data_IF_569713933693
#
_entry.id   IF_569713933693
#
_cell.length_a   1.000
_cell.length_b   1.000
_cell.length_c   1.000
_cell.angle_alpha   90.00
_cell.angle_beta   90.00
_cell.angle_gamma   90.00
#
_symmetry.space_group_name_H-M   'P 1'
#
loop_
_entity.id
_entity.type
_entity.pdbx_description
1 polymer ?
#
# COMPACT_ATOMS: atom_id res chain seq x y z
N UNK A 1 37.60 -1.14 -22.70
CA UNK A 1 36.46 -1.67 -23.27
C UNK A 1 36.38 -1.91 -21.46
N UNK A 2 36.18 -0.67 -20.45
CA UNK A 2 35.23 -1.37 -19.17
C UNK A 2 33.51 -2.16 -19.38
N UNK A 3 34.27 -3.36 -19.05
CA UNK A 3 33.05 -4.23 -19.17
C UNK A 3 32.24 -3.96 -17.29
N UNK A 4 31.01 -2.60 -17.81
CA UNK A 4 30.38 -2.38 -16.63
C UNK A 4 29.76 -4.05 -16.04
N UNK A 5 30.49 -4.38 -15.08
CA UNK A 5 29.56 -5.44 -14.53
C UNK A 5 28.83 -4.96 -13.47
N UNK A 6 27.09 -4.47 -14.44
CA UNK A 6 25.94 -3.58 -13.40
C UNK A 6 25.98 -4.38 -11.93
N UNK A 7 25.95 -3.91 -10.68
CA UNK A 7 26.12 -4.52 -9.10
C UNK A 7 24.24 -5.47 -9.13
N UNK A 8 24.58 -6.55 -8.14
CA UNK A 8 22.93 -6.74 -7.92
C UNK A 8 22.06 -5.48 -7.23
N UNK A 9 22.21 -4.60 -6.76
CA UNK A 9 21.80 -3.65 -6.42
C UNK A 9 21.20 -2.69 -7.33
N UNK A 10 22.25 -1.88 -8.60
CA UNK A 10 21.98 -1.52 -9.62
C UNK A 10 20.69 -2.30 -10.34
N UNK A 11 20.97 -3.55 -10.77
CA UNK A 11 19.86 -4.12 -11.24
C UNK A 11 18.58 -4.26 -10.37
N UNK A 12 18.06 -4.77 -9.55
CA UNK A 12 17.20 -4.53 -8.55
C UNK A 12 16.59 -3.49 -8.45
N UNK A 13 16.92 -2.02 -8.60
CA UNK A 13 16.83 -0.52 -8.28
C UNK A 13 16.01 -0.36 -9.97
N UNK A 14 16.53 -0.72 -11.02
CA UNK A 14 16.32 -0.83 -11.95
C UNK A 14 14.71 -1.46 -12.51
N UNK A 15 15.29 -2.87 -11.81
CA UNK A 15 13.66 -3.70 -12.04
C UNK A 15 12.68 -3.39 -11.98
N UNK A 16 12.74 -2.79 -10.56
CA UNK A 16 11.58 -2.25 -9.94
C UNK A 16 10.75 -1.16 -10.36
N UNK A 17 11.67 -0.01 -11.01
CA UNK A 17 11.88 1.11 -11.91
C UNK A 17 10.63 0.65 -13.04
N UNK A 18 11.58 -0.32 -13.64
CA UNK A 18 10.77 -0.77 -15.08
C UNK A 18 9.73 -1.29 -14.93
N UNK A 19 9.13 -2.08 -13.71
CA UNK A 19 7.90 -2.35 -13.37
C UNK A 19 7.43 -1.65 -13.20
N UNK A 20 7.51 -0.80 -12.31
CA UNK A 20 6.94 0.90 -11.95
C UNK A 20 6.06 1.75 -12.80
N UNK A 21 7.46 1.65 -14.32
CA UNK A 21 6.93 2.52 -15.22
C UNK A 21 5.77 1.32 -16.33
N UNK A 22 5.84 0.79 -16.41
CA UNK A 22 4.89 -0.38 -16.80
C UNK A 22 4.09 -0.34 -16.80
N UNK A 23 3.58 -0.43 -15.33
CA UNK A 23 2.42 -0.22 -14.58
C UNK A 23 1.81 1.52 -14.88
N UNK A 24 2.44 2.21 -15.20
CA UNK A 24 2.15 3.62 -15.48
C UNK A 24 1.28 3.65 -16.62
N UNK A 25 2.06 3.01 -17.65
CA UNK A 25 1.23 2.66 -18.95
C UNK A 25 0.55 1.49 -19.12
N UNK A 26 -0.36 1.08 -17.90
CA UNK A 26 -0.84 0.07 -18.34
C UNK A 26 -0.67 -1.15 -18.84
N UNK A 27 0.38 -1.69 -19.03
CA UNK A 27 1.17 -3.09 -19.55
C UNK A 27 1.81 -3.83 -17.96
N UNK A 28 0.30 -4.40 -17.74
CA UNK A 28 0.92 -5.32 -16.76
C UNK A 28 1.50 -6.55 -16.62
N UNK A 29 1.40 -7.20 -18.06
CA UNK A 29 2.94 -8.24 -18.59
C UNK A 29 3.98 -8.03 -18.68
N UNK A 30 4.17 -6.70 -19.27
CA UNK A 30 5.52 -6.10 -18.83
C UNK A 30 5.89 -5.96 -17.55
N UNK A 31 4.95 -5.50 -17.15
CA UNK A 31 5.32 -5.40 -15.64
C UNK A 31 5.10 -6.46 -14.23
N UNK A 32 4.70 -7.60 -14.82
CA UNK A 32 5.19 -8.13 -13.77
C UNK A 32 6.19 -9.34 -13.78
N UNK A 33 6.52 -9.03 -15.33
CA UNK A 33 8.13 -9.44 -16.30
C UNK A 33 8.93 -9.35 -15.09
N UNK A 34 8.72 -7.51 -15.14
CA UNK A 34 10.32 -7.30 -14.32
C UNK A 34 10.29 -7.33 -12.62
N UNK A 35 8.49 -7.49 -12.49
CA UNK A 35 8.43 -7.62 -10.99
C UNK A 35 9.01 -9.04 -10.73
N UNK A 36 9.05 -9.88 -11.47
CA UNK A 36 9.32 -11.24 -11.00
C UNK A 36 10.99 -11.62 -11.72
N UNK A 37 11.26 -10.67 -12.48
CA UNK A 37 13.11 -10.76 -11.62
C UNK A 37 14.01 -9.37 -10.71
N UNK A 38 12.85 -8.83 -10.33
CA UNK A 38 13.14 -7.60 -9.05
C UNK A 38 12.89 -8.64 -7.70
N UNK A 39 12.03 -9.85 -7.87
CA UNK A 39 11.82 -10.68 -6.52
C UNK A 39 12.72 -11.63 -6.44
N UNK A 40 13.32 -11.79 -7.44
CA UNK A 40 14.90 -12.49 -7.29
C UNK A 40 15.82 -11.82 -6.93
N UNK A 41 15.96 -10.82 -6.71
CA UNK A 41 16.78 -9.93 -6.36
C UNK A 41 17.13 -9.05 -5.22
N UNK A 42 15.59 -8.41 -4.80
CA UNK A 42 15.33 -7.27 -4.24
C UNK A 42 15.30 -8.15 -2.58
N UNK A 43 15.82 -9.18 -2.30
CA UNK A 43 15.52 -9.51 -0.65
C UNK A 43 17.16 -10.14 -0.61
N UNK A 44 18.25 -9.92 -1.26
CA UNK A 44 19.41 -11.05 -1.52
C UNK A 44 20.14 -9.60 -1.57
N UNK A 45 20.15 -8.08 -2.24
CA UNK A 45 20.63 -7.18 -1.62
C UNK A 45 20.39 -6.14 -0.68
N UNK A 46 21.10 -5.10 0.41
CA UNK A 46 20.69 -4.06 0.93
C UNK A 46 19.69 -3.33 0.93
N UNK A 47 18.93 -2.98 1.75
CA UNK A 47 17.86 -1.86 1.38
C UNK A 47 18.38 -0.65 0.81
N UNK A 48 18.58 -0.25 -0.45
CA UNK A 48 19.01 1.17 -0.89
C UNK A 48 17.71 2.11 -1.24
N UNK A 49 17.79 3.23 -0.38
CA UNK A 49 16.71 3.93 -0.20
C UNK A 49 15.65 3.21 -0.38
N UNK A 50 14.62 2.52 0.86
CA UNK A 50 13.77 2.09 0.84
C UNK A 50 12.98 1.36 -0.40
N UNK A 51 13.83 0.59 -1.24
CA UNK A 51 13.91 -0.11 -2.05
C UNK A 51 12.75 -1.51 -2.27
N UNK A 52 12.81 -1.75 -0.85
CA UNK A 52 12.29 -3.21 -0.19
C UNK A 52 10.57 -2.41 -0.23
N UNK A 53 10.16 -1.39 0.77
CA UNK A 53 8.79 -0.62 0.55
C UNK A 53 8.91 -0.43 -0.71
N UNK A 54 9.15 -0.11 -1.87
CA UNK A 54 8.47 0.58 -3.19
C UNK A 54 8.64 -1.23 -4.05
N UNK A 55 9.37 -1.90 -3.52
CA UNK A 55 8.94 -3.58 -3.93
C UNK A 55 7.82 -4.12 -3.05
N UNK A 56 7.21 -3.82 -2.44
CA UNK A 56 5.95 -4.36 -1.98
C UNK A 56 4.81 -3.45 -2.33
N UNK A 57 4.69 -1.99 -2.18
CA UNK A 57 3.72 -1.90 -2.69
C UNK A 57 3.56 -1.47 -4.22
N UNK A 58 4.59 -2.05 -5.08
CA UNK A 58 4.77 -2.45 -6.54
C UNK A 58 4.03 -3.81 -6.51
N UNK A 59 3.67 -4.76 -5.62
CA UNK A 59 3.05 -6.10 -5.55
C UNK A 59 1.78 -5.78 -5.39
N UNK A 60 1.68 -4.56 -4.27
CA UNK A 60 0.08 -4.44 -4.13
C UNK A 60 -0.52 -4.03 -5.23
N UNK A 61 -0.20 -2.86 -6.22
CA UNK A 61 -0.29 -2.43 -7.37
C UNK A 61 -0.82 -3.91 -8.38
N UNK A 62 0.44 -4.31 -8.84
CA UNK A 62 0.25 -5.44 -9.55
C UNK A 62 -0.83 -6.55 -9.28
N UNK A 63 -1.32 -6.98 -7.79
CA UNK A 63 -2.72 -7.38 -7.51
C UNK A 63 -3.98 -6.85 -7.41
N UNK A 64 -3.52 -5.54 -7.94
CA UNK A 64 -5.10 -4.26 -7.85
C UNK A 64 -5.55 -4.45 -9.05
N UNK A 65 -4.19 -4.28 -10.06
CA UNK A 65 -4.69 -4.41 -11.65
C UNK A 65 -5.03 -5.57 -12.43
N UNK A 66 -4.30 -6.61 -11.68
CA UNK A 66 -4.81 -8.19 -12.03
C UNK A 66 -6.44 -8.33 -11.51
N UNK A 67 -7.01 -7.79 -10.62
CA UNK A 67 -8.35 -7.76 -10.26
C UNK A 67 -7.92 -8.98 -9.17
N UNK A 68 -7.12 -8.84 -8.37
CA UNK A 68 -6.97 -10.05 -7.78
C UNK A 68 -6.99 -9.01 -6.28
N UNK A 69 -8.10 -8.67 -6.05
CA UNK A 69 -8.40 -7.44 -4.76
C UNK A 69 -7.94 -8.03 -3.45
N UNK A 70 -8.57 -9.20 -3.16
CA UNK A 70 -8.31 -9.91 -1.75
C UNK A 70 -6.93 -9.83 -1.29
N UNK A 71 -6.08 -10.13 -2.58
CA UNK A 71 -4.58 -10.32 -2.47
C UNK A 71 -4.09 -8.81 -2.21
N UNK A 72 -4.28 -8.06 -3.04
CA UNK A 72 -3.96 -6.53 -3.36
C UNK A 72 -4.36 -5.92 -1.50
N UNK A 73 -5.43 -5.95 -1.06
CA UNK A 73 -5.51 -5.37 -0.09
C UNK A 73 -4.91 -5.81 1.09
N UNK A 74 -4.67 -6.90 1.41
CA UNK A 74 -3.97 -7.39 2.14
C UNK A 74 -2.29 -6.93 1.76
N UNK A 75 -1.99 -7.46 0.41
CA UNK A 75 -0.49 -6.33 0.50
C UNK A 75 -0.34 -5.31 0.75
N UNK A 76 -1.22 -4.40 0.60
CA UNK A 76 -1.46 -3.14 1.16
C UNK A 76 -1.09 -2.68 2.80
N UNK A 77 -1.79 -3.97 3.54
CA UNK A 77 -1.93 -3.44 4.56
C UNK A 77 -0.48 -3.69 4.89
N UNK A 78 0.12 -4.90 4.59
CA UNK A 78 1.42 -5.23 5.21
C UNK A 78 2.47 -3.97 4.77
N UNK A 79 2.03 -3.25 3.59
CA UNK A 79 3.17 -2.03 3.34
C UNK A 79 2.72 -1.42 4.86
N UNK A 80 1.57 -0.95 4.76
CA UNK A 80 1.45 -0.04 6.17
C UNK A 80 2.04 -0.25 7.28
N UNK A 81 1.97 -1.65 7.60
CA UNK A 81 2.82 -2.22 8.76
C UNK A 81 4.22 -2.45 8.90
N UNK A 82 4.70 -1.90 8.19
CA UNK A 82 6.27 -1.32 7.76
C UNK A 82 6.64 -0.46 7.53
N UNK A 83 5.56 0.28 7.17
CA UNK A 83 6.17 2.05 7.45
C UNK A 83 6.32 2.30 8.75
N UNK A 84 7.19 2.73 9.02
CA UNK A 84 7.11 3.85 10.36
C UNK A 84 6.98 5.06 10.10
N UNK A 85 5.11 5.71 10.96
CA UNK A 85 4.49 6.91 10.61
C UNK A 85 5.14 8.44 10.94
N UNK A 86 6.19 7.79 11.49
CA UNK A 86 7.43 9.36 11.63
C UNK A 86 8.31 9.50 10.43
N UNK A 87 8.19 8.33 9.26
CA UNK A 87 9.09 8.75 7.91
C UNK A 87 7.88 8.86 6.78
N UNK A 88 7.17 8.88 6.81
CA UNK A 88 6.09 8.79 5.91
C UNK A 88 5.06 9.95 6.02
N UNK A 89 4.70 10.64 5.06
CA UNK A 89 3.74 11.61 4.45
C UNK A 89 2.54 11.08 5.04
N UNK A 90 1.62 11.83 5.85
CA UNK A 90 0.24 11.17 6.01
C UNK A 90 -0.52 10.89 5.03
N UNK A 91 -0.59 12.24 3.83
CA UNK A 91 -1.08 11.70 2.60
C UNK A 91 -0.95 10.49 1.91
N UNK A 92 0.53 9.48 2.07
CA UNK A 92 0.81 8.56 1.34
C UNK A 92 0.39 7.54 2.34
N UNK A 93 0.17 7.83 3.57
CA UNK A 93 -0.50 6.70 4.37
C UNK A 93 -2.22 6.71 3.99
N UNK A 94 -2.69 8.07 3.63
CA UNK A 94 -4.15 8.26 3.72
C UNK A 94 -4.16 7.05 2.56
N UNK A 95 -3.41 7.80 1.26
CA UNK A 95 -3.34 7.12 -0.19
C UNK A 95 -3.22 5.35 0.17
N UNK A 96 -2.61 4.81 0.70
CA UNK A 96 -2.33 3.14 0.78
C UNK A 96 -3.75 2.76 1.89
N UNK A 97 -4.10 3.16 2.37
CA UNK A 97 -5.22 3.06 3.44
C UNK A 97 -6.37 2.85 2.34
N UNK A 98 -6.47 4.02 1.53
CA UNK A 98 -7.40 4.31 0.99
C UNK A 98 -7.78 3.21 -0.15
N UNK A 99 -6.36 2.83 -0.77
CA UNK A 99 -6.42 2.10 -1.99
C UNK A 99 -6.39 0.26 -1.50
N UNK A 100 -6.06 -0.11 -0.36
CA UNK A 100 -6.44 -1.05 0.64
C UNK A 100 -7.83 -0.91 0.92
N UNK A 101 -8.89 -0.13 1.03
CA UNK A 101 -9.69 -0.31 1.66
C UNK A 101 -11.17 -0.26 0.44
N UNK A 102 -10.25 0.39 -0.98
CA UNK A 102 -11.30 0.35 -2.28
C UNK A 102 -11.03 -1.15 -2.65
N UNK A 103 -9.88 -2.07 -2.68
CA UNK A 103 -9.69 -3.03 -3.22
C UNK A 103 -10.93 -4.56 -2.28
N UNK A 104 -10.84 -3.96 -0.56
CA UNK A 104 -11.85 -4.98 0.18
C UNK A 104 -12.82 -4.77 -0.06
N UNK A 105 -13.55 -3.61 -0.60
CA UNK A 105 -14.83 -3.55 -1.10
C UNK A 105 -15.27 -4.03 -2.64
N UNK A 106 -14.43 -4.18 -3.33
CA UNK A 106 -14.10 -5.04 -4.60
C UNK A 106 -13.91 -6.54 -4.33
N UNK A 107 -13.32 -6.95 -3.17
CA UNK A 107 -13.24 -8.14 -3.35
C UNK A 107 -14.54 -9.13 -3.06
N UNK A 108 -14.68 -10.28 -2.90
CA UNK A 108 -15.73 -11.36 -3.25
C UNK A 108 -15.64 -11.48 -1.53
N UNK A 109 -16.78 -11.95 -1.39
CA UNK A 109 -17.06 -12.23 0.02
C UNK A 109 -16.33 -13.30 0.34
N UNK A 110 -15.94 -13.68 1.49
CA UNK A 110 -14.77 -14.37 1.98
C UNK A 110 -14.35 -14.02 3.40
N UNK A 111 -13.76 -14.85 4.66
CA UNK A 111 -13.04 -15.36 5.60
C UNK A 111 -11.75 -14.16 5.43
N UNK A 112 -11.16 -13.81 4.66
CA UNK A 112 -10.05 -13.21 4.02
C UNK A 112 -10.52 -11.62 4.06
N UNK A 113 -11.22 -11.71 2.96
CA UNK A 113 -11.91 -9.95 3.27
C UNK A 113 -12.41 -9.02 4.39
N UNK A 114 -13.10 -10.04 4.89
CA UNK A 114 -13.63 -9.94 6.53
C UNK A 114 -12.11 -9.84 8.04
N UNK A 115 -10.86 -10.32 7.42
CA UNK A 115 -9.99 -10.21 8.29
C UNK A 115 -9.44 -8.95 7.98
N UNK A 116 -8.86 -8.43 6.77
CA UNK A 116 -8.11 -7.41 6.12
C UNK A 116 -8.97 -6.27 6.57
N UNK A 117 -10.41 -5.94 5.79
CA UNK A 117 -11.51 -4.96 6.65
C UNK A 117 -11.51 -4.82 8.00
N UNK A 118 -11.08 -5.76 9.19
CA UNK A 118 -11.36 -5.16 10.17
C UNK A 118 -9.90 -4.82 10.16
N UNK A 119 -8.53 -5.14 10.29
CA UNK A 119 -7.51 -4.73 10.22
C UNK A 119 -7.77 -3.08 9.56
N UNK A 120 -8.01 -2.54 9.00
CA UNK A 120 -8.10 -1.70 8.01
C UNK A 120 -8.55 -0.42 8.93
N UNK A 121 -9.80 -1.34 9.56
CA UNK A 121 -10.62 -0.25 10.41
C UNK A 121 -10.58 0.35 12.00
N UNK A 122 -9.77 -0.79 12.00
CA UNK A 122 -8.31 -0.46 13.55
C UNK A 122 -7.38 0.26 13.19
N UNK A 123 -7.12 0.57 11.95
CA UNK A 123 -5.60 1.11 12.18
C UNK A 123 -6.10 2.68 12.57
N UNK A 124 -5.02 3.13 12.94
CA UNK A 124 -4.83 4.77 13.61
C UNK A 124 -5.31 5.77 12.82
N UNK A 125 -4.73 5.75 11.72
CA UNK A 125 -5.43 6.44 10.30
C UNK A 125 -6.84 6.61 9.73
N UNK A 126 -7.89 5.71 10.73
CA UNK A 126 -9.00 5.29 9.49
C UNK A 126 -10.09 6.23 9.50
N UNK A 127 -9.64 7.01 10.30
CA UNK A 127 -10.67 7.93 10.36
C UNK A 127 -10.19 8.90 9.12
N UNK A 128 -9.38 8.88 7.95
CA UNK A 128 -9.07 9.45 6.93
C UNK A 128 -9.94 9.12 5.73
N UNK A 129 -10.83 7.70 6.35
CA UNK A 129 -10.92 7.04 4.66
C UNK A 129 -12.28 7.01 5.00
N UNK A 130 -13.50 7.17 4.28
CA UNK A 130 -14.81 7.59 3.99
C UNK A 130 -15.36 6.14 4.78
N UNK A 131 -14.62 4.94 4.05
CA UNK A 131 -15.56 3.51 4.82
C UNK A 131 -15.24 3.36 6.14
N UNK A 132 -14.71 3.67 6.62
CA UNK A 132 -15.09 3.67 8.30
C UNK A 132 -16.45 4.48 8.60
N UNK A 133 -17.32 5.28 8.07
CA UNK A 133 -18.19 5.94 8.49
C UNK A 133 -19.61 4.84 8.00
N UNK A 134 -19.29 4.21 6.80
CA UNK A 134 -20.23 3.15 5.70
C UNK A 134 -20.16 2.21 6.84
N UNK A 135 -19.17 1.42 7.46
CA UNK A 135 -18.93 0.66 8.48
C UNK A 135 -19.54 0.38 9.51
N UNK A 136 -19.06 1.48 10.22
CA UNK A 136 -19.78 2.03 11.37
C UNK A 136 -21.29 2.18 11.70
N UNK A 137 -21.96 2.53 10.69
CA UNK A 137 -23.39 2.01 10.27
C UNK A 137 -23.85 0.90 9.96
N UNK A 138 -22.92 0.42 9.21
CA UNK A 138 -23.25 -0.98 9.39
C UNK A 138 -23.14 -2.10 9.99
N UNK A 139 -22.03 -1.59 11.35
CA UNK A 139 -21.94 -2.65 12.67
C UNK A 139 -23.05 -1.91 13.62
N UNK A 140 -23.67 -0.63 13.43
CA UNK A 140 -24.71 -0.48 14.51
C UNK A 140 -23.86 0.28 15.66
N UNK A 141 -22.45 0.74 15.26
CA UNK A 141 -21.50 1.55 16.20
C UNK A 141 -22.40 2.96 16.90
N UNK A 142 -22.49 3.71 17.55
CA UNK A 142 -22.52 4.75 17.93
C UNK A 142 -21.82 5.80 17.42
N UNK A 143 -22.30 6.85 16.64
CA UNK A 143 -21.44 7.60 15.69
C UNK A 143 -20.56 7.95 16.47
N UNK A 144 -18.91 8.36 16.17
CA UNK A 144 -18.38 8.74 16.83
C UNK A 144 -18.39 10.31 16.29
N UNK A 145 -19.01 10.99 17.44
CA UNK A 145 -18.70 12.68 16.89
C UNK A 145 -17.15 13.23 16.23
N UNK A 146 -17.65 13.56 15.32
CA UNK A 146 -16.59 14.26 14.41
C UNK A 146 -17.01 15.52 14.98
N UNK A 147 -15.88 15.90 16.55
CA UNK A 147 -15.39 16.84 17.04
C UNK A 147 -14.10 17.10 16.77
N UNK A 148 -13.56 17.89 15.41
CA UNK A 148 -12.05 18.26 15.79
C UNK A 148 -12.20 18.71 17.11
N UNK A 149 -10.28 18.09 17.46
CA UNK A 149 -10.57 19.23 18.41
C UNK A 149 -10.30 20.31 18.84
N UNK A 150 -10.99 21.14 19.65
CA UNK A 150 -10.97 22.54 19.87
C UNK A 150 -9.93 23.12 19.79
N UNK A 151 -9.42 23.54 18.97
CA UNK A 151 -7.83 24.59 19.18
C UNK A 151 -8.60 25.75 19.91
N UNK A 152 -8.11 25.38 21.01
CA UNK A 152 -8.11 26.76 22.29
C UNK A 152 -7.41 28.15 22.07
N UNK A 153 -8.53 28.87 21.37
CA UNK A 153 -7.93 30.24 20.87
C UNK A 153 -7.55 30.83 23.12
N UNK A 154 -6.25 30.62 22.65
CA UNK A 154 -5.78 31.36 23.82
C UNK A 154 -5.59 32.82 23.52
N UNK A 155 -6.79 33.58 23.59
CA UNK A 155 -6.44 35.22 23.55
C UNK A 155 -6.89 35.90 24.52
N UNK A 156 -6.46 36.13 25.89
CA UNK A 156 -6.58 37.25 26.88
C UNK A 156 -5.05 37.61 27.32
#
# INVERSE_FOLDING_TARGET
MESTSISDAERAVAYVRCAQNFLKADDTVNAERYFRKANGVVFTVEDVDGLRLQFRTLNAQLNDQNRKFADAAGKYLDVLRQVNPEDVDVQEISFLLAAASKCVILAPAGRQRMAVMHAILTHYAADTIPVRFLWARMRGLPRASCHPPARDCVHR
#
